data_IF_505328817723
#
_entry.id   IF_505328817723
#
_cell.length_a   1.000
_cell.length_b   1.000
_cell.length_c   1.000
_cell.angle_alpha   90.00
_cell.angle_beta   90.00
_cell.angle_gamma   90.00
#
_symmetry.space_group_name_H-M   'P 1'
#
loop_
_entity.id
_entity.type
_entity.pdbx_description
1 polymer ?
#
# COMPACT_ATOMS: atom_id res chain seq x y z
N UNK A 1 40.25 -9.07 59.97
CA UNK A 1 38.57 -8.94 59.40
C UNK A 1 38.87 -9.22 57.87
N UNK A 2 38.19 -10.53 57.63
CA UNK A 2 38.14 -11.42 56.35
C UNK A 2 37.70 -10.63 55.19
N UNK A 3 38.13 -10.47 53.88
CA UNK A 3 37.88 -9.86 52.66
C UNK A 3 36.96 -10.69 52.26
N UNK A 4 35.43 -10.42 51.68
CA UNK A 4 34.70 -11.35 51.11
C UNK A 4 35.06 -12.20 49.99
N UNK A 5 34.43 -13.10 49.44
CA UNK A 5 34.43 -13.73 48.30
C UNK A 5 33.74 -13.47 46.97
N UNK A 6 34.17 -13.48 45.66
CA UNK A 6 33.33 -13.44 44.79
C UNK A 6 32.08 -14.62 44.24
N UNK A 7 31.17 -14.25 45.35
CA UNK A 7 30.18 -15.59 44.32
C UNK A 7 29.14 -15.05 45.24
N UNK A 8 28.23 -13.72 44.16
CA UNK A 8 26.95 -13.58 44.40
C UNK A 8 26.50 -12.60 43.77
N UNK A 9 26.64 -12.75 42.14
CA UNK A 9 26.05 -12.76 40.49
C UNK A 9 24.91 -13.18 40.43
N UNK A 10 23.83 -13.10 41.27
CA UNK A 10 22.45 -13.27 40.32
C UNK A 10 22.75 -12.90 39.25
N UNK A 11 22.39 -13.43 38.11
CA UNK A 11 22.01 -12.74 37.14
C UNK A 11 20.93 -12.49 36.70
N UNK A 12 20.86 -10.67 36.69
CA UNK A 12 19.69 -10.42 36.46
C UNK A 12 18.73 -10.63 35.25
N UNK A 13 17.74 -11.08 35.46
CA UNK A 13 16.48 -11.65 34.62
C UNK A 13 16.59 -10.82 33.21
N UNK A 14 17.29 -10.62 32.11
CA UNK A 14 16.98 -9.90 30.86
C UNK A 14 16.05 -10.36 30.12
N UNK A 15 14.41 -10.50 30.52
CA UNK A 15 13.41 -10.78 30.05
C UNK A 15 12.46 -9.60 30.21
N UNK A 16 12.61 -8.39 30.48
CA UNK A 16 11.40 -7.49 29.70
C UNK A 16 12.03 -6.71 28.79
N UNK A 17 10.99 -7.20 27.56
CA UNK A 17 11.03 -6.39 26.44
C UNK A 17 10.29 -4.57 26.96
N UNK A 18 10.72 -3.69 26.73
CA UNK A 18 10.17 -2.56 27.16
C UNK A 18 8.53 -2.46 27.06
N UNK A 19 7.87 -1.97 27.76
CA UNK A 19 6.40 -1.56 28.13
C UNK A 19 6.28 -1.53 26.56
N UNK A 20 5.77 -1.88 25.61
CA UNK A 20 4.68 -1.22 24.59
C UNK A 20 4.05 -0.25 25.06
N UNK A 21 4.38 0.94 24.50
CA UNK A 21 3.70 2.10 25.14
C UNK A 21 2.27 1.98 24.27
N UNK A 22 1.21 1.43 25.03
CA UNK A 22 0.11 1.57 24.53
C UNK A 22 -0.25 2.88 23.74
N UNK A 23 -0.81 3.12 22.86
CA UNK A 23 -0.63 4.17 21.63
C UNK A 23 -2.20 4.99 22.36
N UNK A 24 -2.01 5.70 23.44
CA UNK A 24 -2.92 6.38 24.26
C UNK A 24 -3.24 7.89 22.86
N UNK A 25 -2.94 7.80 22.17
CA UNK A 25 -3.09 8.57 21.15
C UNK A 25 -4.87 8.83 20.61
N UNK A 26 -5.97 9.32 20.95
CA UNK A 26 -6.96 9.53 20.14
C UNK A 26 -6.91 9.20 18.76
N UNK A 27 -7.80 8.00 18.51
CA UNK A 27 -7.77 8.15 17.02
C UNK A 27 -7.88 8.85 16.16
N UNK A 28 -7.17 9.61 15.49
CA UNK A 28 -7.20 10.67 14.54
C UNK A 28 -7.56 9.82 13.34
N UNK A 29 -8.65 10.94 12.32
CA UNK A 29 -8.98 9.74 11.17
C UNK A 29 -7.75 10.26 9.88
N UNK A 30 -7.64 9.81 8.68
CA UNK A 30 -6.73 9.48 8.09
C UNK A 30 -6.65 10.71 7.50
N UNK A 31 -7.69 11.36 7.61
CA UNK A 31 -7.25 12.74 6.73
C UNK A 31 -6.81 13.87 7.85
N UNK A 32 -6.77 13.45 9.02
CA UNK A 32 -5.86 14.12 9.62
C UNK A 32 -4.67 13.79 9.86
N UNK A 33 -4.14 12.45 9.84
CA UNK A 33 -3.09 11.93 9.57
C UNK A 33 -2.32 12.41 8.45
N UNK A 34 -2.95 12.58 7.05
CA UNK A 34 -2.40 12.59 5.94
C UNK A 34 -1.99 14.25 5.86
N UNK A 35 -3.57 15.03 6.11
CA UNK A 35 -2.81 16.81 7.16
C UNK A 35 -2.02 16.89 7.72
N UNK A 36 -1.67 16.65 8.43
CA UNK A 36 -0.58 16.25 9.37
C UNK A 36 0.85 16.36 8.79
N UNK A 37 0.98 14.75 8.09
CA UNK A 37 2.07 14.30 7.14
C UNK A 37 2.46 15.46 6.14
N UNK A 38 1.36 15.96 5.93
CA UNK A 38 1.40 16.70 4.33
C UNK A 38 2.14 17.92 5.11
N UNK A 39 1.65 18.62 6.59
CA UNK A 39 2.61 19.73 6.89
C UNK A 39 4.00 19.57 6.65
N UNK A 40 4.59 18.66 7.41
CA UNK A 40 6.01 18.27 6.90
C UNK A 40 6.44 18.10 5.33
N UNK A 41 5.47 17.08 5.12
CA UNK A 41 6.63 16.59 3.51
C UNK A 41 6.22 17.76 2.78
N UNK A 42 5.42 18.57 2.76
CA UNK A 42 5.10 19.51 0.99
C UNK A 42 6.16 20.33 1.33
N UNK A 43 6.79 21.24 2.47
CA UNK A 43 8.27 21.90 2.49
C UNK A 43 9.59 21.09 2.50
N UNK A 44 9.64 20.16 2.60
CA UNK A 44 10.32 19.20 2.92
C UNK A 44 10.95 19.14 1.39
N UNK A 45 9.71 18.35 0.44
CA UNK A 45 9.58 18.12 -1.13
C UNK A 45 9.82 19.44 -1.80
N UNK A 46 9.45 20.79 -1.27
CA UNK A 46 9.92 22.01 -1.77
C UNK A 46 10.93 22.37 -2.08
N UNK A 47 11.37 22.35 -1.01
CA UNK A 47 13.37 22.13 -0.90
C UNK A 47 14.18 21.58 -1.40
N UNK A 48 13.17 20.08 -2.20
CA UNK A 48 14.18 19.43 -2.79
C UNK A 48 14.28 19.93 -3.72
N UNK A 49 12.43 20.09 -4.69
CA UNK A 49 13.04 20.66 -5.73
C UNK A 49 13.57 21.63 -6.05
N UNK A 50 13.85 22.89 -4.96
CA UNK A 50 14.98 23.44 -5.52
C UNK A 50 16.40 23.19 -5.64
N UNK A 51 16.44 21.93 -4.96
CA UNK A 51 18.13 21.68 -4.87
C UNK A 51 18.42 20.66 -5.67
N UNK A 52 17.78 20.00 -6.70
CA UNK A 52 17.31 18.65 -7.30
C UNK A 52 16.78 18.73 -8.20
N UNK A 53 15.77 19.85 -8.77
CA UNK A 53 14.76 20.15 -9.63
C UNK A 53 13.29 19.49 -9.44
N UNK A 54 11.77 19.26 -9.99
CA UNK A 54 11.07 19.52 -9.77
C UNK A 54 10.76 17.61 -10.14
N UNK A 55 11.24 17.08 -11.13
CA UNK A 55 10.98 15.80 -11.58
C UNK A 55 11.77 15.00 -10.99
N UNK A 56 12.67 15.42 -10.56
CA UNK A 56 13.67 14.58 -9.38
C UNK A 56 13.24 14.06 -7.65
N UNK A 57 12.60 15.19 -6.89
CA UNK A 57 12.01 15.57 -5.99
C UNK A 57 11.22 14.64 -6.10
N UNK A 58 10.00 14.90 -7.06
CA UNK A 58 8.82 13.75 -6.75
C UNK A 58 9.02 12.62 -7.43
N UNK A 59 9.73 12.12 -7.98
CA UNK A 59 10.36 10.79 -8.40
C UNK A 59 10.76 10.00 -7.23
N UNK A 60 11.62 11.10 -6.08
CA UNK A 60 11.64 10.54 -5.02
C UNK A 60 10.63 10.32 -4.25
N UNK A 61 10.01 11.36 -3.74
CA UNK A 61 8.60 11.15 -3.22
C UNK A 61 7.76 9.92 -3.37
N UNK A 62 7.62 9.93 -5.18
CA UNK A 62 6.92 8.71 -4.99
C UNK A 62 6.97 7.38 -4.69
N UNK A 63 8.42 7.25 -5.02
CA UNK A 63 9.12 5.82 -4.64
C UNK A 63 8.58 5.32 -3.18
N UNK A 64 9.15 7.00 -2.32
CA UNK A 64 9.47 6.81 -0.54
C UNK A 64 7.48 6.22 -0.21
N UNK A 65 6.73 7.01 -1.18
CA UNK A 65 5.24 7.44 -0.39
C UNK A 65 4.94 5.39 -1.11
N UNK A 66 4.89 5.27 -2.10
CA UNK A 66 4.45 3.74 -2.63
C UNK A 66 4.76 2.44 -2.13
N UNK A 67 6.17 2.61 -1.60
CA UNK A 67 6.75 1.71 -0.57
C UNK A 67 6.04 1.62 1.24
N UNK A 68 5.95 3.14 1.46
CA UNK A 68 4.96 2.86 2.96
C UNK A 68 3.56 2.33 2.66
N UNK A 69 3.04 2.83 1.30
CA UNK A 69 1.99 2.00 1.38
C UNK A 69 1.40 1.07 0.42
N UNK A 70 2.36 0.04 0.28
CA UNK A 70 2.85 -1.27 0.06
C UNK A 70 3.30 -2.15 1.69
N UNK A 71 3.73 -1.68 2.07
CA UNK A 71 3.98 -1.90 3.64
C UNK A 71 3.00 -1.97 4.72
N UNK A 72 1.70 -1.03 4.16
CA UNK A 72 0.51 -0.68 5.09
C UNK A 72 -0.39 -1.67 4.08
N UNK A 73 -0.44 -2.49 3.25
CA UNK A 73 -0.96 -3.25 2.39
C UNK A 73 -0.78 -4.27 2.89
N UNK A 74 0.28 -4.79 2.78
CA UNK A 74 0.88 -5.95 3.95
C UNK A 74 0.73 -6.31 5.51
N UNK A 75 0.40 -4.93 5.59
CA UNK A 75 0.46 -5.23 7.17
C UNK A 75 -1.11 -5.68 7.40
N UNK A 76 -1.62 -4.80 6.71
CA UNK A 76 -3.37 -5.03 6.43
C UNK A 76 -4.16 -6.43 6.47
N UNK A 77 -3.24 -6.92 5.02
CA UNK A 77 -3.63 -8.56 5.11
C UNK A 77 -3.18 -9.38 5.88
N UNK A 78 -2.14 -9.37 6.62
CA UNK A 78 -1.64 -9.96 7.93
C UNK A 78 -2.25 -10.12 8.95
N UNK A 79 -2.80 -8.72 9.71
CA UNK A 79 -3.59 -8.77 10.29
C UNK A 79 -5.29 -9.35 10.16
N UNK A 80 -5.66 -8.97 8.66
CA UNK A 80 -6.88 -9.47 8.63
C UNK A 80 -6.78 -10.86 8.36
N UNK A 81 -5.53 -11.76 8.22
CA UNK A 81 -5.59 -12.95 7.43
C UNK A 81 -6.42 -13.15 6.54
N UNK A 82 -6.64 -12.22 5.58
CA UNK A 82 -6.94 -12.31 3.90
C UNK A 82 -6.48 -11.61 2.97
N UNK A 83 -6.77 -12.14 2.04
CA UNK A 83 -6.02 -11.46 0.94
C UNK A 83 -7.11 -11.03 -0.35
N UNK A 84 -8.00 -11.58 0.14
CA UNK A 84 -9.51 -11.34 -1.06
C UNK A 84 -10.40 -9.99 -0.70
N UNK A 85 -11.29 -10.03 -1.99
CA UNK A 85 -12.03 -8.69 -2.34
C UNK A 85 -12.75 -8.12 -0.89
N UNK A 86 -13.20 -9.15 -0.29
CA UNK A 86 -14.31 -8.95 0.78
C UNK A 86 -13.45 -8.40 1.80
N UNK A 87 -12.22 -9.12 2.83
CA UNK A 87 -11.19 -8.16 3.22
C UNK A 87 -11.02 -7.08 2.92
N UNK A 88 -10.64 -6.51 1.87
CA UNK A 88 -10.38 -5.37 1.24
C UNK A 88 -10.96 -4.26 1.55
N UNK A 89 -12.54 -4.78 0.94
CA UNK A 89 -13.96 -3.89 1.33
C UNK A 89 -14.00 -3.25 2.90
N UNK A 90 -13.23 -3.96 3.55
CA UNK A 90 -13.28 -3.62 5.59
C UNK A 90 -11.93 -2.72 5.57
N UNK A 91 -10.76 -2.84 4.68
CA UNK A 91 -10.15 -1.77 4.19
C UNK A 91 -10.46 -0.63 3.44
N UNK A 92 -11.20 -0.82 2.58
CA UNK A 92 -11.88 0.79 2.06
C UNK A 92 -13.04 1.02 3.06
N UNK A 93 -13.87 0.54 4.09
CA UNK A 93 -14.07 1.25 4.98
C UNK A 93 -13.60 2.31 5.95
N UNK A 94 -12.55 1.41 6.43
CA UNK A 94 -11.55 1.97 7.70
C UNK A 94 -10.94 3.78 6.56
N UNK A 95 -10.43 3.34 5.30
CA UNK A 95 -10.32 5.04 4.26
C UNK A 95 -11.56 6.01 4.57
N UNK A 96 -12.98 5.82 4.45
CA UNK A 96 -14.01 6.79 4.19
C UNK A 96 -14.48 6.55 5.89
N UNK A 97 -14.52 5.87 6.73
CA UNK A 97 -15.52 6.05 7.64
C UNK A 97 -15.47 6.50 9.21
N UNK A 98 -14.33 7.16 9.44
CA UNK A 98 -14.29 7.56 10.90
C UNK A 98 -14.94 9.31 10.06
N UNK A 99 -15.04 10.10 8.89
CA UNK A 99 -15.31 11.40 9.44
C UNK A 99 -16.03 12.06 7.61
N UNK A 100 -16.46 10.93 7.14
CA UNK A 100 -17.33 11.42 6.08
C UNK A 100 -16.22 12.70 4.91
N UNK A 101 -15.00 11.50 4.62
CA UNK A 101 -13.95 12.56 4.01
C UNK A 101 -14.15 12.41 2.49
N UNK A 102 -14.64 11.35 2.45
CA UNK A 102 -14.93 10.83 0.67
C UNK A 102 -16.36 10.49 0.36
N UNK A 103 -17.25 11.43 -0.18
CA UNK A 103 -18.87 11.04 -1.27
C UNK A 103 -18.48 9.50 -1.85
N UNK A 104 -18.71 8.62 -1.82
CA UNK A 104 -19.01 7.61 -2.69
C UNK A 104 -20.49 7.23 -3.00
N UNK A 105 -20.22 6.72 -4.46
CA UNK A 105 -21.21 6.37 -5.37
C UNK A 105 -20.68 4.60 -5.24
N UNK A 106 -21.27 3.64 -4.53
CA UNK A 106 -21.06 2.50 -5.10
C UNK A 106 -21.43 1.92 -6.00
N UNK A 107 -21.14 1.30 -7.31
CA UNK A 107 -21.21 0.76 -8.38
C UNK A 107 -21.85 -0.88 -8.45
N UNK A 108 -20.81 -1.15 -7.55
CA UNK A 108 -20.53 -2.91 -7.70
C UNK A 108 -19.68 -3.28 -6.34
N UNK A 109 -20.58 -3.97 -5.72
CA UNK A 109 -19.54 -4.49 -4.20
C UNK A 109 -19.99 -6.76 -3.99
N UNK A 110 -19.39 -7.51 -4.64
CA UNK A 110 -19.02 -8.78 -4.29
C UNK A 110 -18.01 -9.32 -3.75
N UNK A 111 -18.03 -11.10 -3.97
CA UNK A 111 -16.66 -11.26 -3.73
C UNK A 111 -15.93 -11.39 -5.29
N UNK A 112 -15.97 -10.76 -6.25
CA UNK A 112 -15.16 -10.97 -7.02
C UNK A 112 -14.78 -9.67 -7.65
N UNK A 113 -15.81 -8.31 -7.21
CA UNK A 113 -15.75 -6.85 -7.83
C UNK A 113 -15.34 -5.83 -6.46
N UNK A 114 -15.15 -4.73 -6.57
CA UNK A 114 -15.06 -3.54 -5.72
C UNK A 114 -14.97 -2.55 -6.67
N UNK A 115 -16.67 -2.23 -7.06
CA UNK A 115 -16.61 -0.69 -8.02
C UNK A 115 -17.20 0.73 -7.23
N UNK A 116 -16.54 1.34 -7.23
CA UNK A 116 -17.30 2.54 -6.91
C UNK A 116 -16.42 4.09 -7.45
N UNK A 117 -17.16 4.96 -7.53
CA UNK A 117 -16.53 6.46 -7.71
C UNK A 117 -16.94 7.35 -6.31
N UNK A 118 -15.63 8.21 -6.58
CA UNK A 118 -15.69 9.09 -5.34
C UNK A 118 -16.10 10.72 -6.42
N UNK A 119 -17.19 11.12 -5.51
CA UNK A 119 -17.65 12.37 -6.09
C UNK A 119 -17.32 13.68 -5.79
N UNK A 120 -17.03 13.43 -4.06
CA UNK A 120 -16.63 14.60 -3.52
C UNK A 120 -15.32 13.97 -2.58
N UNK A 121 -14.12 15.05 -2.27
CA UNK A 121 -13.08 14.55 -1.99
C UNK A 121 -12.36 16.09 -1.19
N UNK A 122 -12.47 15.83 0.51
CA UNK A 122 -12.00 16.55 1.80
C UNK A 122 -9.90 16.56 1.24
N UNK A 123 -9.68 15.53 0.98
CA UNK A 123 -8.25 15.50 0.64
C UNK A 123 -7.44 15.94 -0.77
N UNK A 124 -8.51 16.43 -1.83
CA UNK A 124 -8.46 16.86 -2.54
C UNK A 124 -8.46 18.45 -2.41
N UNK A 125 -9.49 18.84 -1.74
CA UNK A 125 -9.87 20.04 -1.55
C UNK A 125 -8.44 20.55 0.06
N UNK A 126 -7.75 19.55 0.73
CA UNK A 126 -7.11 19.78 1.63
C UNK A 126 -5.66 20.78 0.84
N UNK A 127 -5.02 19.60 0.09
CA UNK A 127 -4.10 20.33 -1.01
C UNK A 127 -4.01 21.30 -2.03
N UNK A 128 -5.09 21.56 -2.05
CA UNK A 128 -6.05 22.47 -2.75
C UNK A 128 -5.50 24.24 -1.77
N UNK A 129 -6.22 23.63 -0.61
CA UNK A 129 -6.05 24.69 0.73
C UNK A 129 -4.76 25.06 1.16
N UNK A 130 -4.03 23.83 0.96
CA UNK A 130 -2.55 23.83 0.82
C UNK A 130 -1.35 24.43 -0.01
N UNK A 131 -2.18 24.81 -1.05
CA UNK A 131 -1.51 24.95 -2.18
C UNK A 131 -0.51 24.12 -3.08
N UNK A 132 -0.87 22.64 -2.53
CA UNK A 132 -0.16 21.49 -3.42
C UNK A 132 -0.57 20.45 -3.71
N UNK A 133 -1.56 20.84 -4.56
CA UNK A 133 -2.42 19.90 -5.75
C UNK A 133 -1.43 19.20 -6.49
N UNK A 134 0.02 19.67 -6.76
CA UNK A 134 0.22 19.03 -7.69
C UNK A 134 1.23 18.15 -6.48
N UNK A 135 0.95 17.97 -5.70
CA UNK A 135 1.44 17.12 -4.24
C UNK A 135 0.71 16.19 -4.10
N UNK A 136 -0.58 16.59 -4.10
CA UNK A 136 -1.89 15.27 -3.91
C UNK A 136 -1.77 14.62 -4.08
N UNK A 137 -2.05 14.06 -5.42
CA UNK A 137 -1.58 13.04 -6.34
C UNK A 137 -0.37 11.76 -5.67
N UNK A 138 0.65 12.52 -5.26
CA UNK A 138 1.65 11.41 -5.29
C UNK A 138 1.44 11.43 -3.64
N UNK A 139 1.11 12.06 -2.62
CA UNK A 139 1.02 11.88 -0.94
C UNK A 139 -0.16 11.21 -0.74
N UNK A 140 -1.37 11.38 -1.34
CA UNK A 140 -2.34 10.36 -0.83
C UNK A 140 -2.96 9.41 -2.71
N UNK A 141 -3.26 10.12 -3.34
CA UNK A 141 -4.24 9.22 -4.37
C UNK A 141 -3.68 7.67 -4.60
N UNK A 142 -1.97 8.37 -4.95
CA UNK A 142 -1.46 6.66 -5.63
C UNK A 142 -1.01 5.84 -4.46
N UNK A 143 -0.96 5.99 -2.96
CA UNK A 143 -1.34 5.22 -2.24
C UNK A 143 -1.91 4.13 -2.65
N UNK A 144 -3.28 4.32 -2.96
CA UNK A 144 -4.13 3.54 -3.15
C UNK A 144 -3.74 2.21 -3.87
N UNK A 145 -3.61 2.39 -4.92
CA UNK A 145 -2.47 0.87 -5.89
C UNK A 145 -1.33 0.36 -5.58
N UNK A 146 -0.50 1.02 -4.98
CA UNK A 146 0.80 0.25 -4.30
C UNK A 146 -0.17 -0.13 -2.42
N UNK A 147 -0.64 0.27 -1.73
CA UNK A 147 -1.57 -0.40 -0.89
C UNK A 147 -2.18 -1.56 -1.53
N UNK A 148 -3.02 -1.94 -1.99
CA UNK A 148 -3.92 -3.07 -3.29
C UNK A 148 -2.62 -3.58 -3.20
N UNK A 149 -1.41 -3.53 -3.98
CA UNK A 149 -0.39 -4.57 -4.09
C UNK A 149 0.21 -4.97 -3.09
N UNK A 150 0.30 -4.32 -2.01
CA UNK A 150 0.80 -5.13 -0.93
C UNK A 150 -0.05 -6.22 0.12
N UNK A 151 -1.82 -5.58 -0.30
CA UNK A 151 -2.45 -6.29 0.42
C UNK A 151 -2.48 -7.77 -0.27
N UNK A 152 -2.45 -7.44 -1.50
CA UNK A 152 -2.52 -8.82 -2.46
C UNK A 152 -1.78 -8.79 -3.60
N UNK A 153 -1.12 -9.99 -4.18
CA UNK A 153 -0.44 -9.96 -5.50
C UNK A 153 -1.62 -10.09 -6.33
N UNK A 154 -2.83 -10.51 -6.14
CA UNK A 154 -3.63 -11.33 -6.74
C UNK A 154 -4.84 -9.85 -7.29
N UNK A 155 -5.12 -8.76 -6.35
CA UNK A 155 -5.64 -7.69 -5.97
C UNK A 155 -5.36 -6.64 -7.00
N UNK A 156 -6.38 -5.76 -7.94
CA UNK A 156 -5.56 -5.08 -8.91
C UNK A 156 -6.43 -3.73 -9.18
N UNK A 157 -6.34 -2.91 -9.18
CA UNK A 157 -6.51 -1.14 -8.84
C UNK A 157 -6.78 -0.89 -10.48
N UNK A 158 -8.05 -0.17 -11.31
CA UNK A 158 -7.92 0.01 -12.42
C UNK A 158 -8.41 1.39 -11.98
N UNK A 159 -7.54 2.51 -12.21
CA UNK A 159 -8.74 4.04 -12.00
C UNK A 159 -7.60 4.76 -12.73
N UNK A 160 -8.73 5.66 -13.83
CA UNK A 160 -8.12 6.42 -14.62
C UNK A 160 -8.05 7.72 -14.42
N UNK A 161 -9.10 8.33 -14.01
CA UNK A 161 -8.84 9.70 -13.33
C UNK A 161 -9.06 9.90 -11.72
N UNK A 162 -8.94 11.02 -11.66
CA UNK A 162 -9.01 11.47 -10.04
C UNK A 162 -9.25 13.10 -9.94
N UNK A 163 -10.55 12.94 -8.90
CA UNK A 163 -10.49 14.46 -8.30
C UNK A 163 -9.27 15.55 -8.32
N UNK A 164 -8.54 15.08 -7.56
CA UNK A 164 -7.45 15.54 -7.06
C UNK A 164 -6.56 16.41 -8.33
N UNK A 165 -6.71 15.59 -9.54
CA UNK A 165 -5.83 16.03 -10.80
C UNK A 165 -6.98 16.26 -11.74
N UNK A 166 -8.00 17.11 -10.93
CA UNK A 166 -8.99 18.09 -11.59
C UNK A 166 -10.43 17.08 -12.55
N UNK A 167 -10.21 15.96 -12.56
CA UNK A 167 -11.81 15.33 -12.85
C UNK A 167 -12.79 15.20 -12.04
N UNK A 168 -13.76 15.33 -13.04
CA UNK A 168 -15.29 15.80 -11.81
C UNK A 168 -15.38 14.15 -10.90
N UNK A 169 -14.80 13.44 -11.03
CA UNK A 169 -14.58 11.96 -10.09
C UNK A 169 -13.48 11.46 -10.24
N UNK A 170 -13.31 10.79 -8.91
CA UNK A 170 -12.28 9.06 -9.02
C UNK A 170 -13.33 7.68 -9.31
N UNK A 171 -12.77 7.00 -10.52
CA UNK A 171 -13.07 5.65 -10.48
C UNK A 171 -12.45 4.51 -9.72
N UNK A 172 -12.83 4.05 -9.07
CA UNK A 172 -11.91 2.77 -8.52
C UNK A 172 -12.60 1.22 -9.41
N UNK A 173 -11.82 0.83 -9.96
CA UNK A 173 -12.35 -0.93 -10.14
C UNK A 173 -10.98 -1.63 -9.94
N UNK A 174 -11.58 -2.63 -8.63
CA UNK A 174 -11.36 -3.29 -8.03
C UNK A 174 -11.56 -4.71 -8.62
N UNK A 175 -10.05 -5.60 -8.82
CA UNK A 175 -10.47 -7.05 -9.24
C UNK A 175 -9.51 -7.86 -8.20
N UNK A 176 -10.11 -9.52 -8.34
CA UNK A 176 -8.93 -10.42 -8.40
C UNK A 176 -8.64 -11.11 -9.82
N UNK A 177 -7.32 -11.32 -9.70
CA UNK A 177 -7.01 -12.06 -11.34
C UNK A 177 -7.54 -13.63 -11.18
N UNK A 178 -7.91 -13.62 -12.03
CA UNK A 178 -8.63 -15.15 -11.82
C UNK A 178 -7.62 -16.44 -11.61
N UNK A 179 -7.21 -17.20 -10.97
CA UNK A 179 -6.81 -18.12 -11.27
C UNK A 179 -5.99 -18.95 -12.29
N UNK A 180 -7.43 -18.49 -13.00
CA UNK A 180 -6.80 -19.83 -14.61
C UNK A 180 -5.72 -19.12 -15.17
N UNK A 181 -5.25 -17.89 -15.24
CA UNK A 181 -4.17 -17.48 -16.12
C UNK A 181 -2.85 -17.82 -15.95
N UNK A 182 -2.85 -17.84 -14.55
CA UNK A 182 -1.05 -19.03 -14.26
C UNK A 182 -1.39 -20.28 -15.01
N UNK A 183 -2.31 -20.54 -15.08
CA UNK A 183 -2.17 -22.52 -15.19
C UNK A 183 -1.62 -22.38 -16.06
N UNK A 184 -2.47 -21.95 -17.26
CA UNK A 184 -2.42 -22.57 -18.41
C UNK A 184 -1.25 -22.17 -19.55
N UNK A 185 -0.73 -20.70 -19.25
CA UNK A 185 0.88 -20.66 -19.01
C UNK A 185 1.62 -21.67 -18.93
N UNK A 186 1.29 -22.24 -17.60
CA UNK A 186 2.51 -22.84 -16.78
C UNK A 186 2.47 -24.26 -17.24
N UNK A 187 1.11 -24.64 -17.72
CA UNK A 187 0.84 -25.68 -18.93
C UNK A 187 1.45 -26.47 -19.79
N UNK A 188 1.10 -24.73 -20.40
CA UNK A 188 2.07 -24.51 -22.30
C UNK A 188 3.59 -24.82 -21.95
N UNK A 189 3.96 -24.16 -20.69
CA UNK A 189 5.34 -24.27 -20.60
C UNK A 189 6.22 -26.10 -20.33
N UNK A 190 5.59 -26.89 -20.01
CA UNK A 190 5.77 -28.11 -19.34
C UNK A 190 5.12 -28.94 -20.42
N UNK A 191 4.35 -28.41 -20.87
CA UNK A 191 4.44 -29.53 -22.51
C UNK A 191 5.14 -29.21 -23.44
N UNK A 192 5.54 -28.13 -23.36
CA UNK A 192 6.50 -27.73 -24.30
C UNK A 192 7.86 -28.20 -24.47
N UNK A 193 8.16 -28.52 -23.04
CA UNK A 193 10.08 -29.28 -22.70
C UNK A 193 9.23 -30.78 -23.12
N UNK A 194 8.26 -31.09 -22.87
CA UNK A 194 7.97 -33.34 -22.93
C UNK A 194 8.27 -33.73 -24.06
N UNK A 195 8.39 -32.55 -25.28
CA UNK A 195 8.29 -32.86 -26.66
C UNK A 195 10.00 -32.58 -27.50
N UNK A 196 10.93 -32.51 -26.50
CA UNK A 196 12.06 -32.16 -26.99
C UNK A 196 12.45 -33.76 -27.59
N UNK A 197 12.67 -34.16 -28.48
CA UNK A 197 13.08 -35.11 -30.04
C UNK A 197 14.71 -35.73 -29.45
N UNK A 198 14.74 -36.65 -28.92
CA UNK A 198 16.04 -37.51 -28.51
C UNK A 198 16.57 -37.48 -30.27
N UNK A 199 17.65 -36.94 -30.70
CA UNK A 199 18.40 -37.28 -31.79
C UNK A 199 18.51 -38.83 -31.80
N UNK A 200 18.54 -39.88 -33.18
CA UNK A 200 19.34 -40.97 -32.91
C UNK A 200 20.31 -40.85 -33.08
N UNK A 201 21.33 -42.30 -32.30
CA UNK A 201 22.59 -42.13 -32.69
C UNK A 201 23.03 -42.82 -33.44
N UNK A 202 23.67 -42.37 -34.50
CA UNK A 202 23.81 -43.08 -36.05
C UNK A 202 25.73 -43.38 -35.81
N UNK A 203 25.59 -44.31 -35.80
CA UNK A 203 27.32 -45.23 -35.80
C UNK A 203 28.66 -44.20 -36.66
N UNK A 204 29.28 -45.41 -36.33
CA UNK A 204 30.83 -45.28 -36.77
C UNK A 204 30.32 -46.07 -38.17
N UNK A 205 31.33 -45.10 -39.19
CA UNK A 205 32.23 -45.96 -39.71
C UNK A 205 34.20 -44.55 -39.80
#
# INVERSE_FOLDING_TARGET
>A
MADPTPDDVTPADATSAPPRMEDDRRPITLLQQRGIEAEVLIPFIRRLEAEMGRERAHAVAREVIEEIARQQGRHVSEALGRTDIEGFTHVKESWGGAGGDLTIQTLRQDGEQLDFNVVGCRFAEMYRRMGAEDLGFILSCQRDFSLSEGYSTDLHLERTQTIMQGAPYCDFRYRLARQTDVSEDARAAEATEANGDTPPDGKRD
#
